data_IF_222816221435
#
_entry.id   IF_222816221435
#
_cell.length_a   1.000
_cell.length_b   1.000
_cell.length_c   1.000
_cell.angle_alpha   90.00
_cell.angle_beta   90.00
_cell.angle_gamma   90.00
#
_symmetry.space_group_name_H-M   'P 1'
#
loop_
_entity.id
_entity.type
_entity.pdbx_description
1 polymer ?
#
# COMPACT_ATOMS: atom_id res chain seq x y z
N UNK A 1 -1.06 -3.75 -3.58
CA UNK A 1 -1.18 -5.14 -3.88
C UNK A 1 -1.16 -5.63 -2.38
N UNK A 2 0.09 -5.16 -1.15
CA UNK A 2 -0.20 -5.76 -0.14
C UNK A 2 -1.70 -5.46 0.96
N UNK A 3 -2.44 -4.11 0.59
CA UNK A 3 -3.69 -3.89 1.31
C UNK A 3 -4.72 -5.48 0.65
N UNK A 4 -4.81 -5.45 -0.27
CA UNK A 4 -5.18 -6.84 -1.28
C UNK A 4 -5.07 -7.75 -0.34
N UNK A 5 -3.50 -8.38 -0.30
CA UNK A 5 -3.39 -9.13 0.55
C UNK A 5 -3.68 -9.05 2.09
N UNK A 6 -3.53 -7.96 3.13
CA UNK A 6 -4.17 -7.93 3.91
C UNK A 6 -5.81 -8.34 4.03
N UNK A 7 -6.14 -7.09 3.15
CA UNK A 7 -8.15 -7.74 2.99
C UNK A 7 -8.39 -8.98 2.83
N UNK A 8 -7.75 -9.56 2.04
CA UNK A 8 -7.85 -11.25 1.93
C UNK A 8 -7.62 -11.99 3.20
N UNK A 9 -6.73 -11.94 3.89
CA UNK A 9 -6.72 -12.61 5.11
C UNK A 9 -7.74 -11.98 6.31
N UNK A 10 -7.80 -10.05 6.34
CA UNK A 10 -9.00 -10.57 7.14
C UNK A 10 -10.47 -11.06 6.67
N UNK A 11 -10.76 -11.15 5.42
CA UNK A 11 -11.57 -11.85 4.85
C UNK A 11 -11.60 -13.37 5.28
N UNK A 12 -10.93 -13.94 4.69
CA UNK A 12 -10.41 -15.71 5.39
C UNK A 12 -10.77 -15.68 6.35
N UNK A 13 -10.39 -14.85 7.87
CA UNK A 13 -10.35 -14.75 9.21
C UNK A 13 -11.94 -14.98 10.00
N UNK A 14 -13.03 -14.28 8.69
CA UNK A 14 -14.72 -14.23 8.82
C UNK A 14 -14.48 -12.58 9.55
N UNK A 15 -13.63 -11.93 10.12
CA UNK A 15 -13.58 -10.17 10.58
C UNK A 15 -14.30 -9.23 9.79
N UNK A 16 -14.36 -9.92 8.61
CA UNK A 16 -14.82 -8.70 7.42
C UNK A 16 -15.71 -9.52 6.52
N UNK A 17 -16.82 -9.34 6.27
CA UNK A 17 -18.04 -9.89 5.34
C UNK A 17 -19.06 -9.22 4.41
N UNK A 18 -18.87 -9.45 3.83
CA UNK A 18 -19.54 -8.36 2.21
C UNK A 18 -19.14 -7.97 1.70
N UNK A 19 -17.36 -7.40 1.69
CA UNK A 19 -16.63 -7.23 0.74
C UNK A 19 -15.98 -7.72 -0.06
N UNK A 20 -16.40 -7.40 -1.54
CA UNK A 20 -15.65 -8.16 -2.72
C UNK A 20 -14.64 -7.02 -3.14
N UNK A 21 -13.62 -7.51 -2.91
CA UNK A 21 -12.30 -6.90 -3.31
C UNK A 21 -12.15 -6.58 -4.68
N UNK A 22 -12.56 -7.83 -5.50
CA UNK A 22 -12.43 -7.47 -6.95
C UNK A 22 -13.40 -6.41 -6.94
N UNK A 23 -14.45 -6.28 -7.08
CA UNK A 23 -15.15 -5.12 -7.76
C UNK A 23 -14.81 -3.35 -7.28
N UNK A 24 -13.85 -3.71 -6.14
CA UNK A 24 -13.08 -2.43 -5.57
C UNK A 24 -12.17 -1.47 -6.21
N UNK A 25 -11.51 -2.99 -6.94
CA UNK A 25 -10.17 -2.50 -7.79
C UNK A 25 -10.66 -1.69 -8.91
N UNK A 26 -11.58 -2.34 -9.67
CA UNK A 26 -12.20 -1.72 -10.88
C UNK A 26 -12.90 -0.73 -10.37
N UNK A 27 -13.66 -0.29 -9.35
CA UNK A 27 -14.23 0.86 -9.16
C UNK A 27 -13.26 1.75 -8.95
N UNK A 28 -12.31 1.97 -7.88
CA UNK A 28 -11.13 2.87 -7.77
C UNK A 28 -10.14 3.13 -9.25
N UNK A 29 -10.10 2.37 -10.13
CA UNK A 29 -9.28 3.17 -11.27
C UNK A 29 -10.11 3.15 -11.76
N UNK A 30 -11.33 3.12 -11.98
CA UNK A 30 -12.34 3.64 -13.47
C UNK A 30 -13.32 5.09 -12.71
N UNK A 31 -13.03 5.37 -11.08
CA UNK A 31 -13.87 5.98 -10.78
C UNK A 31 -13.18 6.99 -9.95
N UNK A 32 -11.97 7.06 -9.46
CA UNK A 32 -11.18 8.07 -8.31
C UNK A 32 -10.21 8.76 -9.11
N UNK A 33 -9.86 8.79 -10.01
CA UNK A 33 -8.20 9.14 -10.47
C UNK A 33 -7.11 8.60 -9.36
N UNK A 34 -7.30 7.44 -8.94
CA UNK A 34 -6.12 6.73 -8.15
C UNK A 34 -5.39 5.42 -9.22
N UNK A 35 -4.53 6.01 -9.06
CA UNK A 35 -3.63 4.83 -10.01
C UNK A 35 -2.52 4.32 -8.87
N UNK A 36 -2.89 2.64 -9.09
CA UNK A 36 -1.54 1.85 -8.70
C UNK A 36 -0.04 2.39 -8.84
N UNK A 37 0.53 2.13 -7.80
CA UNK A 37 1.80 2.36 -8.32
C UNK A 37 2.80 1.25 -7.65
N UNK A 38 2.90 0.21 -8.43
CA UNK A 38 4.09 -0.67 -8.18
C UNK A 38 5.53 -0.15 -7.40
N UNK A 39 6.14 -1.00 -6.40
CA UNK A 39 6.94 -0.29 -6.22
C UNK A 39 8.24 -0.87 -7.33
N UNK A 40 9.24 -0.15 -7.58
CA UNK A 40 10.58 -0.84 -7.63
C UNK A 40 11.39 -1.34 -6.79
N UNK A 41 12.49 -1.80 -7.51
CA UNK A 41 13.54 -2.62 -6.68
C UNK A 41 14.59 -1.22 -6.54
N UNK A 42 14.52 -0.46 -6.81
CA UNK A 42 15.51 0.76 -6.11
C UNK A 42 14.68 1.26 -5.53
N UNK A 43 13.05 1.47 -5.02
CA UNK A 43 12.78 2.15 -3.60
C UNK A 43 12.31 0.94 -2.86
N UNK A 44 12.62 -0.19 -2.95
CA UNK A 44 12.76 -1.13 -1.82
C UNK A 44 14.07 -1.44 -1.64
N UNK A 45 14.95 -0.79 -2.32
CA UNK A 45 16.49 -1.16 -1.55
C UNK A 45 16.95 0.22 -0.65
N UNK A 46 15.99 1.52 -1.40
CA UNK A 46 15.85 2.92 -0.45
C UNK A 46 15.29 2.48 0.65
N UNK A 47 14.73 1.74 0.69
CA UNK A 47 13.20 1.70 1.82
C UNK A 47 14.44 1.07 3.13
N UNK A 48 15.44 -0.12 2.83
CA UNK A 48 16.12 -0.47 3.62
C UNK A 48 17.40 0.28 4.09
N UNK A 49 17.67 1.34 3.71
CA UNK A 49 18.52 2.39 3.67
C UNK A 49 18.08 3.63 4.91
N UNK A 50 16.65 3.17 4.71
CA UNK A 50 16.15 4.69 5.98
C UNK A 50 15.91 3.93 7.31
N UNK A 51 16.83 5.22 8.31
CA UNK A 51 16.64 4.92 9.39
C UNK A 51 15.26 4.32 9.89
N UNK A 52 15.37 3.39 11.18
CA UNK A 52 14.57 2.46 11.50
C UNK A 52 13.19 3.54 12.60
N UNK A 53 12.27 4.03 12.25
CA UNK A 53 11.91 5.42 12.52
C UNK A 53 10.43 4.58 12.73
N UNK A 54 9.89 3.50 11.76
CA UNK A 54 9.11 2.48 11.61
C UNK A 54 9.16 0.93 12.28
N UNK A 55 8.48 0.28 12.49
CA UNK A 55 8.83 -0.89 12.86
C UNK A 55 8.05 -2.13 11.31
N UNK A 56 7.54 -1.54 10.54
CA UNK A 56 6.90 -2.07 9.71
C UNK A 56 7.85 -1.65 8.18
N UNK A 57 8.30 -2.83 7.27
CA UNK A 57 9.03 -2.73 6.41
C UNK A 57 8.21 -1.93 5.34
N UNK A 58 7.20 -2.14 5.36
CA UNK A 58 5.87 -1.33 4.26
C UNK A 58 5.89 -0.05 4.68
N UNK A 59 6.01 0.37 5.59
CA UNK A 59 6.08 1.85 5.99
C UNK A 59 7.20 2.47 5.50
N UNK A 60 8.22 2.10 5.55
CA UNK A 60 9.53 1.87 4.91
C UNK A 60 9.64 2.16 3.57
N UNK A 61 9.29 1.14 2.59
CA UNK A 61 8.95 1.07 1.59
C UNK A 61 7.68 2.37 1.11
N UNK A 62 6.75 2.70 1.36
CA UNK A 62 5.89 3.97 1.31
C UNK A 62 6.49 5.49 0.91
N UNK A 63 7.47 5.33 2.29
CA UNK A 63 8.06 6.76 2.68
C UNK A 63 9.13 6.30 1.95
N UNK A 64 10.05 5.78 0.92
CA UNK A 64 10.75 5.55 0.37
C UNK A 64 10.02 6.17 -1.22
N UNK A 65 8.77 5.55 -1.13
CA UNK A 65 8.33 5.76 -2.86
C UNK A 65 8.03 7.02 -2.46
N UNK A 66 7.42 7.54 -1.52
CA UNK A 66 6.80 9.43 -1.42
C UNK A 66 8.34 9.95 -1.94
N UNK A 67 9.30 9.68 -1.06
CA UNK A 67 10.33 10.34 -1.19
C UNK A 67 10.84 10.71 -2.81
N UNK A 68 10.88 9.67 -3.69
CA UNK A 68 11.32 9.09 -4.96
C UNK A 68 10.98 9.85 -6.00
N UNK A 69 9.08 9.99 -5.82
CA UNK A 69 8.48 10.75 -6.42
C UNK A 69 7.82 11.56 -5.79
N UNK A 70 8.68 12.32 -5.17
CA UNK A 70 8.35 13.72 -4.27
C UNK A 70 6.23 13.79 -3.81
N UNK A 71 6.07 12.84 -3.66
CA UNK A 71 4.99 12.60 -3.29
C UNK A 71 4.07 13.28 -1.44
N UNK A 72 2.99 13.51 -1.53
CA UNK A 72 2.77 13.74 0.00
C UNK A 72 2.19 12.17 0.77
N UNK A 73 2.35 11.82 1.30
CA UNK A 73 2.25 10.73 2.03
C UNK A 73 0.99 11.02 2.97
N UNK A 74 -0.01 10.14 3.08
CA UNK A 74 -1.28 10.46 4.28
C UNK A 74 -1.06 9.08 4.86
N UNK A 75 -1.25 9.58 5.89
CA UNK A 75 -1.74 8.42 7.20
C UNK A 75 -2.37 8.77 8.30
N UNK A 76 -3.02 7.91 8.92
CA UNK A 76 -3.93 7.84 10.37
C UNK A 76 -2.85 7.82 11.57
N UNK A 77 -1.39 7.37 10.99
CA UNK A 77 -0.73 7.26 12.29
C UNK A 77 -0.02 8.16 12.95
#
# INVERSE_FOLDING_TARGET
>A
MIVFWEEALLIKSGWVTGFHVQNWNEKLQQTSGIRFLPPTISEILKSAALPPHHKDPFDLLLIAQARTHQMTLITKD
#
